data_IF_679422640974
#
_entry.id   IF_679422640974
#
_cell.length_a   1.000
_cell.length_b   1.000
_cell.length_c   1.000
_cell.angle_alpha   90.00
_cell.angle_beta   90.00
_cell.angle_gamma   90.00
#
_symmetry.space_group_name_H-M   'P 1'
#
loop_
_entity.id
_entity.type
_entity.pdbx_description
1 polymer ?
#
# COMPACT_ATOMS: atom_id res chain seq x y z
N UNK A 1 -9.28 -41.53 -3.95
CA UNK A 1 -8.29 -41.67 -4.93
C UNK A 1 -8.64 -40.22 -5.20
N UNK A 2 -8.77 -39.22 -4.39
CA UNK A 2 -9.09 -37.94 -4.82
C UNK A 2 -8.67 -36.87 -3.83
N UNK A 3 -7.67 -37.61 -2.47
CA UNK A 3 -7.01 -36.72 -1.54
C UNK A 3 -5.81 -37.38 -1.73
N UNK A 4 -4.75 -36.34 -1.90
CA UNK A 4 -2.84 -36.93 -1.44
C UNK A 4 -3.28 -37.45 -0.27
N UNK A 5 -2.25 -37.87 -0.52
CA UNK A 5 -1.52 -39.02 1.24
C UNK A 5 -1.51 -37.62 2.05
N UNK A 6 -1.57 -37.92 3.47
CA UNK A 6 -1.36 -36.50 4.17
C UNK A 6 0.01 -36.27 4.69
N UNK A 7 0.21 -35.14 4.92
CA UNK A 7 2.05 -34.94 4.83
C UNK A 7 2.04 -34.71 6.49
N UNK A 8 3.53 -34.63 6.51
CA UNK A 8 3.97 -34.82 8.06
C UNK A 8 3.00 -33.96 8.87
N UNK A 9 2.25 -33.18 8.94
CA UNK A 9 1.41 -32.00 9.75
C UNK A 9 0.05 -32.55 10.16
N UNK A 10 -0.34 -34.33 9.34
CA UNK A 10 -1.66 -34.61 8.91
C UNK A 10 -2.93 -33.80 8.24
N UNK A 11 -2.00 -33.34 7.11
CA UNK A 11 -2.87 -32.55 6.80
C UNK A 11 -2.98 -32.63 4.85
N UNK A 12 -4.01 -32.66 4.10
CA UNK A 12 -4.31 -32.94 2.93
C UNK A 12 -5.39 -32.37 2.26
N UNK A 13 -4.90 -31.77 0.91
CA UNK A 13 -6.13 -31.27 0.27
C UNK A 13 -6.77 -31.65 -1.05
N UNK A 14 -7.65 -31.25 -1.69
CA UNK A 14 -8.66 -31.67 -2.67
C UNK A 14 -7.99 -30.85 -3.96
N UNK A 15 -6.96 -31.23 -4.57
CA UNK A 15 -6.69 -30.79 -6.25
C UNK A 15 -7.75 -29.84 -6.82
N UNK A 16 -7.12 -28.25 -7.00
CA UNK A 16 -7.61 -27.49 -7.38
C UNK A 16 -9.00 -26.67 -6.77
N UNK A 17 -8.49 -27.12 -5.28
CA UNK A 17 -9.26 -26.07 -4.30
C UNK A 17 -8.85 -26.06 -3.00
N UNK A 18 -9.58 -24.98 -2.16
CA UNK A 18 -8.56 -24.82 -1.18
C UNK A 18 -9.39 -25.44 0.08
N UNK A 19 -9.64 -26.57 -0.23
CA UNK A 19 -10.49 -27.54 1.14
C UNK A 19 -9.14 -27.96 1.86
N UNK A 20 -9.48 -27.95 2.91
CA UNK A 20 -7.96 -28.89 3.40
C UNK A 20 -8.89 -29.72 4.67
N UNK A 21 -8.46 -30.71 4.75
CA UNK A 21 -8.67 -32.42 5.07
C UNK A 21 -7.47 -32.65 6.20
N UNK A 22 -7.97 -32.48 7.53
CA UNK A 22 -6.71 -32.76 8.51
C UNK A 22 -6.90 -34.09 9.04
N UNK A 23 -6.16 -35.34 9.59
CA UNK A 23 -6.43 -36.02 10.23
C UNK A 23 -6.18 -36.41 11.95
N UNK A 24 -6.78 -36.81 12.43
CA UNK A 24 -6.67 -37.00 13.82
C UNK A 24 -6.11 -38.53 13.92
N UNK A 25 -5.18 -38.77 14.55
CA UNK A 25 -4.25 -40.36 14.98
C UNK A 25 -4.46 -41.03 15.97
N UNK A 26 -4.55 -41.80 16.27
CA UNK A 26 -4.58 -42.75 17.85
C UNK A 26 -3.34 -42.87 18.17
N UNK A 27 -2.85 -43.48 19.04
CA UNK A 27 -1.53 -43.71 19.74
C UNK A 27 -0.72 -44.89 18.39
N UNK A 28 -1.83 -45.43 17.66
CA UNK A 28 -0.66 -46.59 16.61
C UNK A 28 -0.76 -45.80 15.09
N UNK A 29 -1.38 -44.33 15.32
CA UNK A 29 -0.46 -43.83 14.60
C UNK A 29 -2.59 -43.88 13.03
N UNK A 30 -3.16 -44.92 13.87
CA UNK A 30 -4.30 -45.32 12.80
C UNK A 30 -5.08 -44.05 12.99
N UNK A 31 -5.98 -43.33 11.47
CA UNK A 31 -6.59 -42.47 11.60
C UNK A 31 -7.85 -42.74 12.20
N UNK A 32 -8.22 -41.94 13.38
CA UNK A 32 -9.53 -42.31 13.50
C UNK A 32 -11.08 -40.86 13.83
N UNK A 33 -10.45 -39.84 13.18
CA UNK A 33 -11.18 -38.48 13.13
C UNK A 33 -10.57 -37.83 11.87
N UNK A 34 -11.65 -37.33 11.04
CA UNK A 34 -11.17 -35.90 10.24
C UNK A 34 -11.92 -34.66 10.62
N UNK A 35 -11.12 -33.85 10.26
CA UNK A 35 -11.34 -32.22 10.61
C UNK A 35 -11.24 -31.64 8.96
N UNK A 36 -12.60 -31.37 8.10
CA UNK A 36 -12.95 -30.92 6.62
C UNK A 36 -13.37 -29.39 6.84
N UNK A 37 -12.02 -28.53 6.54
CA UNK A 37 -12.29 -27.30 6.58
C UNK A 37 -12.69 -26.55 4.85
N UNK A 38 -13.90 -26.09 4.61
CA UNK A 38 -14.08 -25.83 3.32
C UNK A 38 -13.50 -24.75 3.07
N UNK A 39 -12.94 -24.57 2.00
CA UNK A 39 -12.35 -22.89 1.70
C UNK A 39 -12.90 -22.69 0.75
N UNK A 40 -12.85 -21.24 0.52
CA UNK A 40 -13.72 -20.49 -0.53
C UNK A 40 -13.11 -19.40 -1.47
N UNK A 41 -12.81 -19.23 -2.58
CA UNK A 41 -12.23 -17.85 -3.02
C UNK A 41 -13.23 -16.86 -3.17
N UNK A 42 -13.35 -15.55 -3.06
CA UNK A 42 -13.29 -14.18 -2.64
C UNK A 42 -12.95 -13.62 -3.61
N UNK A 43 -13.77 -12.85 -4.91
CA UNK A 43 -12.81 -12.38 -6.02
C UNK A 43 -13.47 -10.51 -5.71
N UNK A 44 -13.09 -9.36 -6.40
CA UNK A 44 -12.85 -8.21 -6.14
C UNK A 44 -12.72 -7.20 -4.65
N UNK A 45 -12.31 -8.11 -4.33
CA UNK A 45 -11.51 -7.46 -2.85
C UNK A 45 -10.31 -6.33 -3.05
N UNK A 46 -9.64 -6.71 -4.20
CA UNK A 46 -8.60 -5.57 -4.17
C UNK A 46 -8.88 -4.33 -4.90
N UNK A 47 -10.13 -3.89 -4.94
CA UNK A 47 -10.70 -3.09 -5.93
C UNK A 47 -10.21 -1.96 -5.09
N UNK A 48 -10.32 -1.79 -3.92
CA UNK A 48 -9.96 -0.51 -2.43
C UNK A 48 -7.91 -0.20 -3.22
N UNK A 49 -7.60 -1.41 -3.65
CA UNK A 49 -5.87 -1.02 -3.62
C UNK A 49 -5.36 -1.01 -5.18
N UNK A 50 -6.42 -1.63 -5.77
CA UNK A 50 -5.87 -1.87 -7.48
C UNK A 50 -5.00 -0.48 -7.74
N UNK A 51 -5.42 0.70 -7.79
CA UNK A 51 -4.42 1.78 -8.23
C UNK A 51 -2.62 0.84 -7.51
N UNK A 52 -2.92 1.41 -6.12
CA UNK A 52 -1.37 0.83 -5.67
C UNK A 52 -0.85 -0.46 -6.18
N UNK A 53 -1.03 -1.77 -6.93
CA UNK A 53 -0.78 -2.57 -7.46
C UNK A 53 -0.20 -2.15 -8.39
N UNK A 54 -1.14 -1.33 -9.80
CA UNK A 54 -0.34 -0.69 -10.58
C UNK A 54 0.71 -0.16 -10.57
N UNK A 55 1.13 0.37 -9.30
CA UNK A 55 2.69 1.63 -9.40
C UNK A 55 3.77 0.76 -8.85
N UNK A 56 3.55 -1.02 -9.48
CA UNK A 56 4.97 -1.58 -9.02
C UNK A 56 5.83 -1.60 -8.02
N UNK A 57 5.12 -0.99 -6.61
CA UNK A 57 5.43 -0.71 -5.32
C UNK A 57 5.61 -2.01 -4.90
N UNK A 58 6.81 -2.52 -3.74
CA UNK A 58 6.31 -3.39 -2.82
C UNK A 58 5.59 -2.82 -1.85
N UNK A 59 4.55 -3.79 -1.50
CA UNK A 59 3.52 -3.75 -0.59
C UNK A 59 3.81 -4.61 0.79
N UNK A 60 3.46 -3.84 2.02
CA UNK A 60 3.68 -4.99 3.02
C UNK A 60 1.77 -4.62 3.68
N UNK A 61 1.08 -6.32 3.77
CA UNK A 61 0.00 -6.22 4.14
C UNK A 61 0.06 -6.53 6.11
N UNK A 62 -0.16 -5.67 6.72
CA UNK A 62 -0.62 -6.02 8.11
C UNK A 62 -2.29 -5.81 8.80
N UNK A 63 -2.53 -6.99 9.65
CA UNK A 63 -4.05 -6.87 10.15
C UNK A 63 -3.77 -8.16 11.15
N UNK A 64 -4.98 -8.10 12.30
CA UNK A 64 -5.41 -9.13 12.90
C UNK A 64 -5.47 -10.69 12.01
N UNK A 65 -5.16 -11.66 13.26
CA UNK A 65 -5.52 -13.04 12.27
C UNK A 65 -7.15 -12.96 12.01
N UNK A 66 -7.32 -13.71 10.95
CA UNK A 66 -8.66 -13.83 10.27
C UNK A 66 -9.57 -12.77 9.97
N UNK A 67 -8.71 -11.52 9.26
CA UNK A 67 -9.06 -10.53 8.56
C UNK A 67 -9.29 -10.55 7.16
N UNK A 68 -8.47 -11.34 6.57
CA UNK A 68 -8.98 -11.74 5.29
C UNK A 68 -7.52 -11.36 4.42
N UNK A 69 -6.10 -11.53 4.94
CA UNK A 69 -5.02 -11.21 4.43
C UNK A 69 -4.78 -12.76 3.66
N UNK A 70 -4.82 -13.86 3.52
CA UNK A 70 -4.50 -14.45 2.72
C UNK A 70 -5.65 -14.39 1.81
N UNK A 71 -6.74 -13.74 1.62
CA UNK A 71 -7.62 -13.91 0.40
C UNK A 71 -7.58 -12.99 -0.18
N UNK A 72 -6.73 -11.68 0.33
CA UNK A 72 -6.42 -10.04 -0.01
C UNK A 72 -5.35 -10.98 -1.23
N UNK A 73 -4.07 -11.71 -0.42
CA UNK A 73 -2.92 -11.59 -1.41
C UNK A 73 -3.07 -12.83 -2.51
N UNK A 74 -4.11 -13.38 -2.28
CA UNK A 74 -4.54 -14.50 -3.39
C UNK A 74 -4.95 -13.91 -4.68
N UNK A 75 -5.73 -12.76 -4.61
CA UNK A 75 -6.60 -12.41 -4.83
C UNK A 75 -5.48 -11.38 -5.95
N UNK A 76 -4.67 -10.90 -5.36
CA UNK A 76 -3.44 -9.79 -5.47
C UNK A 76 -2.86 -10.98 -6.63
N UNK A 77 -2.22 -11.81 -6.55
CA UNK A 77 -1.59 -12.98 -7.02
C UNK A 77 -2.32 -12.94 -8.37
N UNK A 78 -3.77 -13.29 -8.68
CA UNK A 78 -4.79 -13.42 -9.53
C UNK A 78 -4.26 -12.17 -10.69
N UNK A 79 -5.19 -11.24 -9.83
CA UNK A 79 -4.21 -9.72 -10.74
C UNK A 79 -3.29 -9.41 -11.45
N UNK A 80 -2.49 -9.28 -10.80
CA UNK A 80 -0.67 -9.16 -11.17
C UNK A 80 -0.62 -10.49 -12.40
N UNK A 81 -1.03 -11.63 -12.16
CA UNK A 81 -0.56 -12.86 -13.13
C UNK A 81 -1.18 -12.56 -14.56
N UNK A 82 -3.06 -12.41 -14.21
CA UNK A 82 -3.98 -12.81 -15.15
C UNK A 82 -4.62 -11.10 -15.64
N UNK A 83 -4.24 -9.60 -15.19
CA UNK A 83 -4.93 -8.48 -15.71
C UNK A 83 -3.62 -8.17 -15.69
N UNK A 84 -2.67 -8.22 -15.06
CA UNK A 84 -1.38 -7.30 -15.42
C UNK A 84 -0.18 -7.98 -16.22
N UNK A 85 -0.70 -9.16 -16.77
CA UNK A 85 0.85 -10.25 -17.02
C UNK A 85 1.77 -10.24 -16.42
N UNK A 86 1.76 -9.99 -15.18
CA UNK A 86 3.22 -10.39 -14.75
C UNK A 86 3.91 -11.67 -14.28
N UNK A 87 5.06 -11.77 -14.13
CA UNK A 87 5.36 -13.49 -13.88
C UNK A 87 5.64 -13.02 -12.39
N UNK A 88 4.20 -13.93 -11.82
CA UNK A 88 4.52 -14.24 -10.18
C UNK A 88 4.87 -15.61 -9.62
N UNK A 89 5.32 -15.13 -8.77
CA UNK A 89 6.06 -16.51 -7.94
C UNK A 89 5.24 -16.34 -6.56
N UNK A 90 4.45 -17.21 -6.12
CA UNK A 90 4.27 -17.17 -5.05
C UNK A 90 4.71 -18.23 -3.63
N UNK A 91 5.25 -17.99 -2.32
CA UNK A 91 5.83 -18.62 -1.77
C UNK A 91 5.29 -19.44 -0.58
N UNK A 92 4.44 -20.07 -0.58
CA UNK A 92 3.11 -20.46 0.16
C UNK A 92 3.86 -21.39 1.35
N UNK A 93 3.74 -21.11 2.23
CA UNK A 93 4.29 -22.06 3.19
C UNK A 93 3.45 -22.77 4.03
N UNK A 94 2.14 -22.20 4.31
CA UNK A 94 0.97 -22.35 5.18
C UNK A 94 0.09 -23.38 4.18
N UNK A 95 0.27 -23.71 2.70
CA UNK A 95 -0.55 -24.01 2.02
C UNK A 95 -1.79 -23.29 1.73
N UNK A 96 -1.88 -22.14 2.57
CA UNK A 96 -3.23 -21.45 2.75
C UNK A 96 -3.84 -20.04 0.93
N UNK A 97 -2.80 -19.82 0.55
CA UNK A 97 -2.67 -19.13 -1.16
C UNK A 97 -3.60 -19.81 -1.63
N UNK A 98 -2.66 -21.29 -2.16
CA UNK A 98 -2.81 -22.03 -3.54
C UNK A 98 -3.73 -23.22 -3.40
N UNK A 99 -3.96 -23.45 -1.94
CA UNK A 99 -4.06 -24.93 -1.44
C UNK A 99 -3.40 -25.91 -1.28
N UNK A 100 -3.65 -26.69 -0.14
CA UNK A 100 -2.98 -27.76 0.20
C UNK A 100 -2.30 -29.37 -0.79
N UNK A 101 -3.08 -29.12 -1.45
CA UNK A 101 -2.54 -30.04 -3.22
C UNK A 101 -1.34 -29.53 -3.89
N UNK A 102 -0.92 -30.41 -5.22
CA UNK A 102 0.27 -30.21 -5.54
C UNK A 102 -0.27 -29.56 -6.94
N UNK A 103 -1.47 -29.90 -7.07
CA UNK A 103 -2.54 -28.91 -8.34
C UNK A 103 -2.72 -27.29 -7.37
N UNK A 104 -2.09 -26.64 -7.92
CA UNK A 104 -3.16 -25.03 -6.84
C UNK A 104 -4.44 -24.97 -7.23
N UNK A 105 -5.05 -24.01 -6.91
CA UNK A 105 -6.13 -23.41 -6.74
C UNK A 105 -6.02 -22.64 -8.09
N UNK A 106 -7.12 -22.67 -9.00
CA UNK A 106 -7.56 -21.75 -9.81
C UNK A 106 -7.65 -19.83 -9.62
N UNK A 107 -7.57 -19.93 -8.25
CA UNK A 107 -7.79 -18.00 -7.81
C UNK A 107 -6.04 -17.77 -7.36
N UNK A 108 -5.48 -18.37 -7.91
CA UNK A 108 -4.27 -17.61 -7.74
C UNK A 108 -3.71 -17.20 -9.45
N UNK A 109 -4.71 -17.18 -10.30
CA UNK A 109 -4.60 -16.89 -11.91
C UNK A 109 -3.15 -18.03 -12.24
N UNK A 110 -2.93 -17.33 -13.06
CA UNK A 110 -1.11 -17.89 -14.03
C UNK A 110 0.21 -17.99 -12.89
N UNK A 111 -0.35 -16.85 -12.14
CA UNK A 111 0.75 -17.23 -10.91
C UNK A 111 1.37 -18.80 -10.61
N UNK A 112 3.05 -18.74 -10.30
CA UNK A 112 3.57 -20.15 -10.31
C UNK A 112 3.49 -20.21 -8.46
N UNK A 113 3.32 -21.45 -7.93
CA UNK A 113 3.68 -21.76 -6.62
C UNK A 113 4.64 -22.57 -6.40
N UNK A 114 5.65 -21.88 -5.49
CA UNK A 114 6.80 -22.68 -4.83
C UNK A 114 6.49 -22.81 -3.48
N UNK A 115 6.03 -24.31 -3.16
CA UNK A 115 6.11 -25.21 -1.48
C UNK A 115 7.28 -24.99 -0.89
N UNK A 116 6.90 -24.56 -0.03
CA UNK A 116 7.91 -24.56 1.18
C UNK A 116 7.94 -26.11 1.89
N UNK A 117 8.81 -26.81 2.09
CA UNK A 117 8.87 -28.02 2.61
C UNK A 117 8.63 -27.89 3.89
N UNK A 118 9.76 -27.06 4.68
CA UNK A 118 9.80 -26.84 6.41
C UNK A 118 9.48 -25.07 6.16
N UNK A 119 9.00 -24.82 7.03
CA UNK A 119 9.18 -23.41 7.94
C UNK A 119 10.36 -22.64 7.80
N UNK A 120 11.01 -23.32 8.24
CA UNK A 120 12.33 -23.11 8.55
C UNK A 120 13.10 -22.71 7.24
N UNK A 121 12.62 -23.07 6.22
CA UNK A 121 13.46 -23.17 4.71
C UNK A 121 13.17 -21.80 3.93
N UNK A 122 11.80 -21.14 4.48
CA UNK A 122 11.08 -20.42 3.46
C UNK A 122 12.59 -19.27 3.32
N UNK A 123 13.32 -18.71 3.84
CA UNK A 123 14.54 -17.67 3.42
C UNK A 123 15.29 -18.38 2.10
N UNK A 124 15.19 -19.75 1.98
CA UNK A 124 16.27 -20.40 1.01
C UNK A 124 15.41 -20.18 -0.14
N UNK A 125 14.23 -20.76 -0.02
CA UNK A 125 12.97 -20.81 -1.50
C UNK A 125 12.64 -19.41 -1.91
N UNK A 126 12.80 -18.49 -1.11
CA UNK A 126 12.49 -16.74 -1.12
C UNK A 126 14.03 -16.89 -2.46
N UNK A 127 15.14 -17.06 -1.75
CA UNK A 127 15.97 -16.48 -2.62
C UNK A 127 16.56 -17.64 -4.00
N UNK A 128 15.76 -18.67 -3.72
CA UNK A 128 15.95 -19.49 -5.12
C UNK A 128 15.11 -18.96 -6.07
N UNK A 129 13.70 -18.22 -5.75
CA UNK A 129 12.60 -17.87 -6.28
C UNK A 129 13.28 -16.94 -7.61
N UNK A 130 14.32 -16.15 -6.90
CA UNK A 130 14.49 -15.01 -7.83
C UNK A 130 15.61 -15.15 -8.71
N UNK A 131 17.04 -16.25 -7.83
CA UNK A 131 17.78 -16.70 -8.61
C UNK A 131 17.50 -17.90 -10.89
N UNK A 132 16.51 -18.43 -9.75
CA UNK A 132 16.01 -19.25 -10.67
C UNK A 132 14.75 -19.37 -11.33
N UNK A 133 14.10 -18.24 -11.21
CA UNK A 133 13.21 -18.31 -11.98
C UNK A 133 12.36 -16.64 -12.58
N UNK A 134 13.18 -16.41 -12.33
CA UNK A 134 13.27 -14.83 -12.82
C UNK A 134 11.99 -13.53 -12.48
N UNK A 135 11.21 -14.01 -11.35
CA UNK A 135 9.94 -12.97 -11.59
C UNK A 135 9.83 -11.70 -11.56
N UNK A 136 9.00 -11.15 -12.01
CA UNK A 136 8.95 -9.44 -11.57
C UNK A 136 7.88 -9.27 -10.38
N UNK A 137 7.38 -10.17 -9.72
CA UNK A 137 6.64 -9.96 -8.60
C UNK A 137 6.90 -11.43 -7.95
N UNK A 138 7.55 -11.43 -6.69
CA UNK A 138 7.15 -12.40 -5.41
C UNK A 138 6.30 -12.28 -4.54
N UNK A 139 5.39 -13.00 -4.23
CA UNK A 139 4.45 -13.36 -2.92
C UNK A 139 4.73 -13.84 -1.87
N UNK A 140 5.02 -13.90 -0.86
CA UNK A 140 4.91 -14.36 0.79
C UNK A 140 4.31 -14.21 1.20
N UNK A 141 3.39 -15.26 1.82
CA UNK A 141 2.13 -16.07 2.61
C UNK A 141 2.67 -15.08 3.97
N UNK A 142 3.89 -15.07 4.45
CA UNK A 142 4.07 -14.90 5.99
C UNK A 142 5.32 -14.42 6.03
N UNK A 143 5.91 -13.25 6.09
CA UNK A 143 7.24 -12.92 7.09
C UNK A 143 7.39 -13.25 8.72
N UNK A 144 8.11 -13.86 9.07
CA UNK A 144 8.16 -13.86 11.03
C UNK A 144 9.05 -13.99 11.53
N UNK A 145 10.11 -14.69 10.32
CA UNK A 145 11.61 -14.30 11.36
C UNK A 145 12.62 -13.79 10.27
N UNK A 146 13.87 -13.08 10.86
CA UNK A 146 14.62 -12.41 11.03
C UNK A 146 15.85 -12.35 9.54
N UNK A 147 15.47 -14.18 8.87
CA UNK A 147 16.48 -14.75 7.57
C UNK A 147 15.30 -14.08 6.56
N UNK A 148 14.28 -14.53 7.09
CA UNK A 148 13.07 -13.73 5.76
C UNK A 148 13.42 -12.47 5.88
N UNK A 149 13.08 -12.08 6.49
CA UNK A 149 13.02 -10.34 6.78
C UNK A 149 14.69 -10.08 5.32
N UNK A 150 15.66 -10.44 6.07
CA UNK A 150 16.49 -10.17 5.54
C UNK A 150 16.59 -10.66 4.19
N UNK A 151 15.86 -11.78 3.94
CA UNK A 151 15.86 -12.41 2.47
C UNK A 151 15.16 -11.26 1.23
N UNK A 152 13.83 -11.01 2.04
CA UNK A 152 12.80 -9.61 1.34
C UNK A 152 13.84 -8.59 1.28
N UNK A 153 15.00 -7.79 1.80
CA UNK A 153 15.18 -6.81 1.50
C UNK A 153 16.31 -7.32 0.40
N UNK A 154 16.79 -8.52 0.52
CA UNK A 154 18.15 -8.67 -0.98
C UNK A 154 16.91 -8.69 -1.99
N UNK A 155 16.16 -9.43 -2.16
CA UNK A 155 15.16 -9.25 -3.34
C UNK A 155 14.46 -8.05 -3.49
N UNK A 156 14.35 -7.76 -2.65
CA UNK A 156 14.06 -5.57 -2.91
C UNK A 156 15.36 -4.60 -3.59
N UNK A 157 16.12 -5.22 -2.97
CA UNK A 157 17.31 -4.44 -3.67
C UNK A 157 17.46 -5.04 -5.24
N UNK A 158 17.41 -5.99 -5.43
CA UNK A 158 17.39 -6.82 -6.83
C UNK A 158 16.37 -5.95 -7.49
N UNK A 159 15.56 -5.22 -6.94
CA UNK A 159 14.85 -4.74 -8.20
C UNK A 159 12.93 -5.56 -8.07
N UNK A 160 12.77 -6.28 -8.03
CA UNK A 160 11.30 -7.09 -7.90
C UNK A 160 10.60 -6.65 -6.65
N UNK A 161 9.13 -6.86 -7.37
CA UNK A 161 8.12 -6.60 -6.10
C UNK A 161 7.83 -7.31 -5.23
N UNK A 162 7.98 -7.08 -4.55
CA UNK A 162 7.37 -7.80 -3.39
C UNK A 162 5.95 -7.94 -2.96
N UNK A 163 5.04 -9.04 -2.43
CA UNK A 163 4.02 -8.72 -1.90
C UNK A 163 3.90 -9.60 -1.09
N UNK A 164 3.86 -9.32 0.54
CA UNK A 164 3.57 -9.85 1.75
C UNK A 164 2.81 -9.54 2.97
N UNK A 165 2.67 -10.38 3.72
CA UNK A 165 2.22 -9.93 5.28
C UNK A 165 3.16 -10.43 6.16
N UNK A 166 2.75 -9.65 7.48
CA UNK A 166 3.31 -10.48 8.37
C UNK A 166 2.69 -10.21 9.59
N UNK A 167 2.87 -11.03 10.82
CA UNK A 167 2.44 -10.91 12.09
C UNK A 167 2.92 -9.66 12.18
N UNK A 168 1.43 -8.52 12.95
CA UNK A 168 1.14 -7.52 13.28
C UNK A 168 0.12 -6.59 12.98
N UNK A 169 -0.44 -5.76 13.94
CA UNK A 169 -1.87 -4.96 13.61
C UNK A 169 -1.60 -3.71 12.81
N UNK A 170 -0.46 -3.23 13.04
CA UNK A 170 0.07 -1.67 12.40
C UNK A 170 1.88 -1.64 12.48
N UNK A 171 1.46 -0.59 11.97
CA UNK A 171 3.33 -0.70 11.74
C UNK A 171 3.94 -0.05 12.42
N UNK A 172 3.66 0.63 13.74
CA UNK A 172 4.37 0.83 14.90
C UNK A 172 4.93 -0.66 15.76
N UNK A 173 3.95 -1.36 15.70
CA UNK A 173 3.97 -2.87 16.49
C UNK A 173 5.25 -3.63 15.37
N UNK A 174 5.08 -3.49 14.26
CA UNK A 174 6.68 -3.87 13.38
C UNK A 174 8.18 -3.20 13.62
N UNK A 175 7.67 -1.82 14.12
CA UNK A 175 9.08 -1.43 14.16
C UNK A 175 9.46 -1.73 15.53
N UNK A 176 8.61 -2.35 16.76
CA UNK A 176 8.86 -2.54 18.20
C UNK A 176 9.42 -4.03 18.08
N UNK A 177 9.10 -4.87 16.99
CA UNK A 177 9.27 -6.44 17.04
C UNK A 177 10.98 -5.97 16.06
N UNK A 178 12.15 -6.71 16.71
CA UNK A 178 13.52 -7.11 16.69
C UNK A 178 13.90 -7.69 15.35
N UNK A 179 13.21 -8.77 15.26
CA UNK A 179 13.23 -9.75 13.90
C UNK A 179 12.84 -8.88 12.79
N UNK A 180 11.82 -8.40 12.49
CA UNK A 180 10.75 -7.81 11.81
C UNK A 180 11.07 -6.39 11.45
N UNK A 181 12.15 -5.46 12.04
CA UNK A 181 12.01 -4.46 11.67
C UNK A 181 12.82 -4.17 10.52
N UNK A 182 13.43 -4.51 10.02
CA UNK A 182 14.77 -4.96 8.79
C UNK A 182 13.60 -4.58 7.69
N UNK A 183 12.55 -5.33 7.50
CA UNK A 183 11.54 -4.90 7.01
C UNK A 183 11.41 -3.77 6.56
N UNK A 184 11.11 -2.82 7.29
CA UNK A 184 11.22 -1.13 7.55
C UNK A 184 12.37 -0.23 7.38
N UNK A 185 13.38 -1.02 7.16
CA UNK A 185 14.74 -0.28 6.95
C UNK A 185 15.38 -0.37 8.59
N UNK A 186 15.15 -0.90 8.88
CA UNK A 186 15.55 -1.43 10.61
C UNK A 186 15.68 -0.22 11.59
N UNK A 187 16.06 -0.19 13.15
CA UNK A 187 15.87 0.83 13.86
C UNK A 187 17.33 0.96 14.80
N UNK A 188 17.76 1.76 14.31
CA UNK A 188 18.96 2.23 15.48
C UNK A 188 19.08 3.54 16.40
N UNK A 189 19.88 3.27 17.50
CA UNK A 189 19.94 4.56 18.24
C UNK A 189 21.50 5.40 17.45
N UNK A 190 20.93 6.71 17.63
CA UNK A 190 21.90 7.57 16.62
C UNK A 190 22.34 8.54 18.20
N UNK A 191 23.34 8.52 18.32
CA UNK A 191 24.28 9.78 19.31
C UNK A 191 24.00 11.22 18.85
N UNK A 192 23.39 11.86 18.40
CA UNK A 192 23.53 13.73 18.49
C UNK A 192 24.45 14.41 19.27
N UNK A 193 25.12 15.69 18.79
CA UNK A 193 25.55 16.56 19.20
C UNK A 193 24.78 17.30 19.87
N UNK A 194 25.51 17.65 21.06
CA UNK A 194 24.59 18.69 22.41
C UNK A 194 24.09 19.91 21.44
N UNK A 195 24.59 20.73 20.23
CA UNK A 195 24.02 21.84 19.85
C UNK A 195 22.91 21.01 19.38
N UNK A 196 23.31 20.00 18.09
CA UNK A 196 22.09 19.48 17.56
C UNK A 196 20.78 18.99 18.18
N UNK A 197 20.92 18.68 19.35
CA UNK A 197 19.79 18.06 20.63
C UNK A 197 19.24 19.10 20.88
N UNK A 198 20.14 20.25 21.45
CA UNK A 198 19.24 21.57 21.49
C UNK A 198 18.43 22.34 20.40
N UNK A 199 19.09 22.45 18.82
CA UNK A 199 18.02 23.08 18.08
C UNK A 199 17.10 21.94 17.65
N UNK A 200 16.78 21.15 17.47
CA UNK A 200 15.59 19.96 17.81
C UNK A 200 15.29 19.59 18.23
N UNK A 201 15.17 20.27 19.90
CA UNK A 201 14.40 20.05 21.26
C UNK A 201 14.63 18.67 21.26
N UNK A 202 15.61 17.93 21.21
CA UNK A 202 15.23 16.26 21.45
C UNK A 202 16.32 16.11 22.56
N UNK A 203 16.47 14.60 22.90
CA UNK A 203 17.45 13.94 23.53
C UNK A 203 18.29 13.60 22.69
N UNK A 204 19.48 13.60 23.37
CA UNK A 204 20.97 13.09 22.42
C UNK A 204 20.98 12.04 21.64
N UNK A 205 20.23 10.95 22.64
CA UNK A 205 19.96 9.79 22.28
C UNK A 205 18.77 9.64 21.13
N UNK A 206 18.66 9.48 19.81
CA UNK A 206 17.69 9.52 19.46
C UNK A 206 17.23 8.54 18.27
N UNK A 207 16.11 7.38 17.72
CA UNK A 207 15.59 6.67 17.09
C UNK A 207 15.85 6.95 15.62
N UNK A 208 16.73 6.22 14.88
CA UNK A 208 16.63 7.02 13.26
C UNK A 208 16.45 5.31 12.37
N UNK A 209 16.27 5.31 11.31
CA UNK A 209 16.47 4.33 10.20
C UNK A 209 17.37 4.12 9.62
N UNK A 210 18.01 2.59 9.73
CA UNK A 210 20.00 2.45 9.56
C UNK A 210 19.43 2.26 8.44
N UNK A 211 18.27 1.98 7.09
CA UNK A 211 18.36 1.99 5.16
C UNK A 211 16.85 2.03 5.16
N UNK A 212 17.06 1.93 3.83
CA UNK A 212 15.89 1.94 2.69
C UNK A 212 14.87 0.85 3.62
N UNK A 213 13.39 0.88 3.02
CA UNK A 213 12.88 -0.16 3.58
C UNK A 213 12.48 -1.47 2.74
N UNK A 214 12.36 -2.58 2.71
CA UNK A 214 12.17 -3.59 1.90
C UNK A 214 10.64 -3.18 0.99
N UNK A 215 9.75 -2.65 1.73
CA UNK A 215 8.58 -2.70 1.51
C UNK A 215 8.14 -1.06 1.14
N UNK A 216 7.81 -0.15 -0.01
CA UNK A 216 7.79 1.33 -0.41
C UNK A 216 6.18 1.52 0.37
N UNK A 217 5.45 0.25 0.45
CA UNK A 217 3.85 1.18 0.79
C UNK A 217 3.23 -0.04 1.51
N UNK A 218 2.61 0.32 2.62
CA UNK A 218 2.29 -0.42 3.96
C UNK A 218 0.31 -0.50 3.74
N UNK A 219 -0.28 -1.73 4.40
CA UNK A 219 -1.70 -1.66 4.24
C UNK A 219 -2.03 -2.28 5.38
N UNK A 220 -2.54 -1.56 6.00
CA UNK A 220 -3.21 -2.03 7.74
C UNK A 220 -4.59 -2.11 7.21
N UNK A 221 -4.80 -3.60 7.46
CA UNK A 221 -6.51 -4.04 6.71
C UNK A 221 -7.03 -4.46 8.56
N UNK A 222 -7.59 -3.27 8.75
CA UNK A 222 -8.54 -3.23 10.33
C UNK A 222 -9.92 -4.17 9.87
N UNK A 223 -10.37 -3.91 9.09
CA UNK A 223 -11.75 -5.07 8.94
C UNK A 223 -11.93 -4.80 7.25
N UNK A 224 -12.66 -6.08 7.17
CA UNK A 224 -13.08 -5.86 5.19
C UNK A 224 -13.23 -5.50 4.44
N UNK A 225 -13.78 -4.19 5.37
CA UNK A 225 -14.38 -2.93 4.56
C UNK A 225 -13.61 -1.17 4.71
N UNK A 226 -12.45 -1.72 5.54
CA UNK A 226 -11.97 -0.40 6.38
C UNK A 226 -10.28 -0.54 6.20
N UNK A 227 -9.69 -0.21 5.48
CA UNK A 227 -8.07 -0.15 5.24
C UNK A 227 -7.22 1.02 5.30
N UNK A 228 -6.09 1.30 6.46
CA UNK A 228 -5.60 2.13 6.41
C UNK A 228 -4.41 2.22 5.19
N UNK A 229 -3.76 3.22 5.01
CA UNK A 229 -2.77 2.73 3.66
C UNK A 229 -1.56 4.16 4.18
N UNK A 230 -0.37 3.45 3.87
CA UNK A 230 0.61 4.05 4.07
C UNK A 230 1.28 4.04 2.65
N UNK A 231 1.41 5.05 1.46
CA UNK A 231 1.80 5.81 0.72
C UNK A 231 3.01 5.25 0.38
N UNK A 232 3.99 6.03 1.62
CA UNK A 232 4.87 5.65 2.15
C UNK A 232 5.34 5.33 3.49
N UNK A 233 6.34 4.34 3.09
CA UNK A 233 6.76 3.90 4.51
C UNK A 233 7.59 3.97 5.12
N UNK A 234 8.42 4.86 4.59
CA UNK A 234 10.06 5.78 4.81
C UNK A 234 9.12 6.91 5.59
N UNK A 235 8.75 7.60 4.83
CA UNK A 235 8.44 9.09 5.95
C UNK A 235 7.27 8.94 7.35
N UNK A 236 6.49 7.32 7.13
CA UNK A 236 5.80 7.50 7.75
C UNK A 236 6.43 6.46 9.29
N UNK A 237 7.55 5.81 9.07
CA UNK A 237 8.10 5.45 9.76
C UNK A 237 9.17 6.59 10.47
N UNK A 238 9.47 7.48 9.98
CA UNK A 238 10.10 8.55 10.60
C UNK A 238 9.45 9.25 11.36
N UNK A 239 8.01 9.74 10.74
CA UNK A 239 7.05 10.63 11.88
C UNK A 239 6.84 9.84 13.03
N UNK A 240 6.80 8.06 12.89
CA UNK A 240 6.58 7.67 14.06
C UNK A 240 7.70 7.44 15.27
N UNK A 241 8.72 7.42 14.95
CA UNK A 241 10.52 7.79 15.19
C UNK A 241 10.41 9.16 16.33
N UNK A 242 9.89 9.80 15.40
CA UNK A 242 10.28 11.55 16.29
C UNK A 242 9.00 11.44 16.85
N UNK A 243 7.43 11.14 16.84
CA UNK A 243 6.72 11.01 17.96
C UNK A 243 6.22 11.95 17.54
N UNK A 244 5.88 12.41 16.08
CA UNK A 244 5.07 13.13 15.27
C UNK A 244 3.63 12.77 15.27
N UNK A 245 2.63 13.43 14.58
CA UNK A 245 1.43 13.28 14.08
C UNK A 245 1.51 12.02 12.59
N UNK A 246 0.66 10.64 12.47
CA UNK A 246 0.60 10.26 11.52
C UNK A 246 -0.10 10.69 10.70
N UNK A 247 0.09 10.91 9.05
CA UNK A 247 -1.03 11.07 7.98
C UNK A 247 -1.04 9.29 7.36
N UNK A 248 -2.11 8.81 7.57
CA UNK A 248 -2.94 7.78 6.63
C UNK A 248 -3.97 8.34 5.95
N UNK A 249 -4.00 7.25 4.92
CA UNK A 249 -4.97 7.67 3.75
C UNK A 249 -6.12 6.28 4.24
N UNK A 250 -7.13 6.17 4.86
CA UNK A 250 -7.94 5.66 5.47
C UNK A 250 -9.12 5.41 4.15
N UNK A 251 -9.10 4.35 3.17
CA UNK A 251 -9.90 3.94 2.63
C UNK A 251 -11.20 2.87 2.98
N UNK A 252 -12.24 2.95 2.87
CA UNK A 252 -13.86 2.12 3.09
C UNK A 252 -14.26 2.09 1.81
N UNK A 253 -15.03 0.80 2.38
CA UNK A 253 -16.19 0.43 1.15
C UNK A 253 -17.19 0.90 1.61
N UNK A 254 -18.13 1.58 1.22
CA UNK A 254 -19.69 2.11 1.87
C UNK A 254 -20.46 0.60 0.87
N UNK A 255 -21.72 0.02 1.97
CA UNK A 255 -22.50 -0.80 0.96
C UNK A 255 -23.12 -0.75 -0.29
N UNK A 256 -22.86 0.69 -0.94
CA UNK A 256 -22.89 1.30 -2.33
C UNK A 256 -21.83 1.20 -3.41
N UNK A 257 -20.72 -0.21 -2.73
CA UNK A 257 -19.56 -0.23 -3.86
C UNK A 257 -19.08 1.10 -4.25
N UNK A 258 -19.30 2.48 -3.66
CA UNK A 258 -18.46 3.64 -3.50
C UNK A 258 -17.22 3.25 -2.72
N UNK A 259 -16.23 3.57 -3.47
CA UNK A 259 -14.56 3.89 -2.54
C UNK A 259 -14.94 5.12 -2.00
N UNK A 260 -14.55 5.65 -0.23
CA UNK A 260 -14.40 6.81 0.03
C UNK A 260 -13.13 6.79 0.58
N UNK A 261 -12.56 7.43 0.17
CA UNK A 261 -11.20 8.01 0.59
C UNK A 261 -10.67 9.04 1.45
N UNK A 262 -10.36 8.84 2.68
CA UNK A 262 -9.82 9.96 3.69
C UNK A 262 -8.80 9.88 4.25
N UNK A 263 -8.32 11.21 4.60
CA UNK A 263 -6.89 11.60 5.24
C UNK A 263 -7.25 11.46 6.63
N UNK A 264 -6.89 10.90 7.26
CA UNK A 264 -6.61 11.54 8.40
C UNK A 264 -4.86 11.46 9.38
N UNK A 265 -5.25 12.71 9.78
CA UNK A 265 -4.26 12.92 10.87
C UNK A 265 -4.31 12.67 12.10
N UNK A 266 -3.86 11.35 12.56
CA UNK A 266 -4.09 10.41 13.73
C UNK A 266 -2.97 11.13 15.02
N UNK A 267 -3.85 12.26 15.72
CA UNK A 267 -3.47 12.84 17.25
C UNK A 267 -3.19 11.98 18.31
N UNK A 268 -1.92 12.04 18.76
CA UNK A 268 -1.64 11.10 19.97
C UNK A 268 -2.24 11.67 20.59
N UNK A 269 -3.24 10.24 20.99
CA UNK A 269 -3.97 10.07 22.39
C UNK A 269 -3.44 8.82 23.55
N UNK A 270 -1.98 8.37 23.17
CA UNK A 270 -1.43 7.77 24.47
C UNK A 270 0.18 7.90 24.46
N UNK A 271 0.05 8.50 25.63
CA UNK A 271 1.48 8.58 26.49
C UNK A 271 1.84 10.18 26.16
N UNK A 272 1.17 10.66 26.90
CA UNK A 272 1.59 12.32 27.76
C UNK A 272 0.06 12.26 29.29
N UNK A 273 0.42 11.52 30.49
CA UNK A 273 0.03 11.86 31.35
C UNK A 273 1.53 12.30 31.95
N UNK A 274 2.02 13.20 31.69
CA UNK A 274 3.18 13.58 32.96
C UNK A 274 4.03 14.47 32.32
N UNK A 275 3.74 16.04 31.72
CA UNK A 275 4.69 16.90 31.83
C UNK A 275 4.49 18.16 31.13
N UNK A 276 3.78 19.14 32.30
CA UNK A 276 3.58 20.43 32.50
C UNK A 276 4.56 21.37 31.59
N UNK A 277 4.55 22.17 30.68
CA UNK A 277 5.39 22.94 29.80
C UNK A 277 6.18 22.63 29.12
N UNK A 278 5.36 23.26 27.69
CA UNK A 278 6.13 23.79 26.37
C UNK A 278 5.02 24.78 25.29
N UNK A 279 5.49 26.03 25.17
CA UNK A 279 5.37 27.22 24.93
C UNK A 279 5.07 26.84 23.34
N UNK A 280 3.74 27.72 23.49
CA UNK A 280 2.84 28.37 21.88
C UNK A 280 3.98 28.56 20.85
N UNK A 281 4.74 28.11 20.57
CA UNK A 281 5.63 28.65 19.62
C UNK A 281 5.86 28.33 17.86
N UNK A 282 5.46 26.93 18.04
CA UNK A 282 6.27 25.90 17.07
C UNK A 282 5.29 25.65 16.01
N UNK A 283 3.71 26.70 15.91
CA UNK A 283 3.01 26.56 15.38
C UNK A 283 2.92 27.24 13.68
N UNK A 284 3.57 28.19 13.65
CA UNK A 284 4.23 29.02 12.49
C UNK A 284 4.31 28.91 11.02
N UNK A 285 5.32 27.69 11.36
CA UNK A 285 6.42 27.06 10.63
C UNK A 285 5.40 26.06 9.47
N UNK A 286 5.23 24.71 10.44
CA UNK A 286 4.07 24.24 9.49
C UNK A 286 2.90 24.26 8.64
N UNK A 287 2.25 25.83 9.39
CA UNK A 287 0.70 26.76 8.53
C UNK A 287 0.92 26.51 7.25
N UNK A 288 2.42 27.17 7.10
CA UNK A 288 2.62 27.49 5.43
C UNK A 288 2.84 26.55 4.29
N UNK A 289 3.14 25.28 4.64
CA UNK A 289 3.34 24.32 3.83
C UNK A 289 1.95 23.59 3.26
N UNK A 290 0.92 23.40 4.53
CA UNK A 290 -0.43 22.83 4.22
C UNK A 290 -1.68 23.62 3.88
N UNK A 291 -1.65 24.78 3.92
CA UNK A 291 -2.17 26.25 3.08
C UNK A 291 -1.68 26.23 1.73
N UNK A 292 -1.22 25.31 1.23
CA UNK A 292 -0.77 25.62 -0.60
C UNK A 292 -1.62 24.66 -0.92
N UNK A 293 -2.32 23.44 -0.17
CA UNK A 293 -2.81 22.22 -0.86
C UNK A 293 -4.30 22.36 -0.50
N UNK A 294 -4.65 23.56 0.34
CA UNK A 294 -6.04 23.52 0.49
C UNK A 294 -6.73 24.07 -0.20
N UNK A 295 -7.59 24.52 -1.22
CA UNK A 295 -8.34 25.59 -1.46
C UNK A 295 -9.22 26.56 -0.43
N UNK A 296 -8.15 27.58 0.03
CA UNK A 296 -8.59 28.60 0.50
C UNK A 296 -9.98 29.14 0.35
N UNK A 297 -10.98 28.69 1.24
CA UNK A 297 -12.31 29.37 1.50
C UNK A 297 -12.67 30.37 0.15
N UNK A 298 -12.71 29.70 -1.36
CA UNK A 298 -13.21 30.40 -2.06
C UNK A 298 -15.04 30.60 -2.01
N UNK A 299 -15.68 31.44 -1.56
CA UNK A 299 -17.10 31.52 -1.43
C UNK A 299 -17.79 30.01 -2.43
N UNK A 300 -18.62 29.63 -2.07
CA UNK A 300 -19.13 28.78 -2.79
C UNK A 300 -19.82 29.22 -4.20
N UNK A 301 -18.90 29.59 -5.02
CA UNK A 301 -19.22 29.30 -6.39
C UNK A 301 -20.68 28.33 -6.92
N UNK A 302 -21.13 27.96 -6.35
CA UNK A 302 -22.48 27.34 -6.93
C UNK A 302 -22.42 27.10 -8.58
N UNK A 303 -21.26 26.27 -9.18
CA UNK A 303 -21.33 25.83 -10.97
C UNK A 303 -22.30 25.42 -10.80
N UNK A 304 -23.65 25.51 -10.72
CA UNK A 304 -24.21 25.07 -11.91
C UNK A 304 -24.42 24.54 -13.39
N UNK A 305 -22.93 24.41 -13.43
CA UNK A 305 -22.69 24.16 -15.07
C UNK A 305 -22.23 22.30 -14.73
N UNK A 306 -22.74 21.71 -15.77
CA UNK A 306 -22.51 19.99 -15.53
C UNK A 306 -21.61 19.71 -16.52
N UNK A 307 -20.51 20.69 -16.95
CA UNK A 307 -19.08 20.73 -17.52
C UNK A 307 -18.16 21.48 -17.32
N UNK A 308 -17.18 20.41 -16.79
CA UNK A 308 -15.58 21.28 -16.52
C UNK A 308 -15.04 21.57 -17.71
N UNK A 309 -14.55 22.58 -17.95
CA UNK A 309 -14.01 23.01 -19.07
C UNK A 309 -12.22 23.43 -18.11
N UNK A 310 -11.28 22.76 -18.83
CA UNK A 310 -10.13 22.57 -18.15
C UNK A 310 -9.18 22.72 -19.05
N UNK A 311 -8.05 23.54 -18.50
CA UNK A 311 -7.25 23.84 -19.72
C UNK A 311 -5.59 23.25 -18.93
N UNK A 312 -5.29 22.09 -20.05
CA UNK A 312 -3.91 21.53 -19.60
C UNK A 312 -2.86 22.36 -20.00
N UNK A 313 -1.44 22.44 -19.41
CA UNK A 313 -0.83 23.17 -19.29
C UNK A 313 0.44 22.48 -19.26
N UNK A 314 1.38 21.82 -20.56
CA UNK A 314 2.27 20.86 -20.86
C UNK A 314 1.69 19.50 -20.35
N UNK A 315 0.85 19.05 -20.76
CA UNK A 315 0.37 17.76 -20.59
C UNK A 315 0.87 16.71 -21.83
N UNK A 316 0.65 15.68 -21.76
CA UNK A 316 0.99 14.98 -23.39
C UNK A 316 -0.37 14.90 -24.12
N UNK A 317 -0.46 14.81 -25.45
CA UNK A 317 -1.65 14.75 -25.83
C UNK A 317 -2.54 13.41 -25.59
N UNK A 318 -1.20 12.67 -25.67
CA UNK A 318 -2.00 10.97 -25.02
C UNK A 318 -2.77 10.82 -23.91
N UNK A 319 -2.27 11.64 -22.62
CA UNK A 319 -2.60 11.71 -21.66
C UNK A 319 -4.13 12.48 -21.71
N UNK A 320 -4.02 13.56 -22.33
CA UNK A 320 -5.10 14.65 -22.43
C UNK A 320 -6.66 13.36 -23.24
N UNK A 321 -6.18 12.85 -24.29
CA UNK A 321 -6.96 11.62 -24.84
C UNK A 321 -7.93 10.61 -24.02
N UNK A 322 -6.78 9.78 -23.19
CA UNK A 322 -7.00 9.05 -21.97
C UNK A 322 -8.09 10.07 -20.91
N UNK A 323 -7.83 10.96 -20.76
CA UNK A 323 -8.92 11.62 -19.61
C UNK A 323 -10.00 11.94 -20.24
N UNK A 324 -10.48 12.34 -21.59
CA UNK A 324 -11.66 12.49 -22.53
C UNK A 324 -11.96 10.95 -22.62
N UNK A 325 -11.43 10.24 -22.66
CA UNK A 325 -12.45 8.72 -23.09
C UNK A 325 -13.28 8.49 -21.89
N UNK A 326 -12.35 8.68 -20.20
CA UNK A 326 -12.91 7.73 -19.25
C UNK A 326 -14.00 9.08 -18.42
N UNK A 327 -14.00 10.30 -19.11
CA UNK A 327 -15.26 11.17 -18.47
C UNK A 327 -15.98 11.73 -19.30
N UNK A 328 -16.36 11.36 -20.58
CA UNK A 328 -16.66 11.64 -21.57
C UNK A 328 -17.18 13.36 -21.67
N UNK A 329 -18.30 13.54 -21.74
CA UNK A 329 -18.88 15.10 -21.97
C UNK A 329 -18.84 15.74 -20.41
N UNK A 330 -18.54 15.04 -19.33
CA UNK A 330 -18.19 15.74 -18.36
C UNK A 330 -17.35 16.70 -18.22
N UNK A 331 -16.03 17.15 -19.05
CA UNK A 331 -14.80 17.38 -19.13
C UNK A 331 -14.53 18.14 -20.40
N UNK A 332 -14.84 19.45 -20.51
CA UNK A 332 -14.23 19.69 -22.06
C UNK A 332 -12.60 20.42 -21.79
N UNK A 333 -11.77 19.89 -23.03
CA UNK A 333 -10.42 20.95 -22.74
C UNK A 333 -10.43 21.13 -23.61
N UNK A 334 -10.59 22.78 -23.10
CA UNK A 334 -9.62 24.45 -23.80
C UNK A 334 -8.37 24.56 -24.36
N UNK A 335 -8.17 25.16 -25.24
CA UNK A 335 -6.64 25.63 -25.62
C UNK A 335 -6.30 27.42 -25.21
N UNK A 336 -7.61 27.73 -25.04
CA UNK A 336 -7.91 28.85 -24.56
C UNK A 336 -7.61 29.49 -22.99
N UNK A 337 -7.17 29.78 -22.78
CA UNK A 337 -6.82 30.29 -21.12
C UNK A 337 -8.16 30.77 -20.64
N UNK A 338 -8.84 31.84 -21.80
CA UNK A 338 -9.88 32.43 -21.40
C UNK A 338 -11.16 31.99 -20.81
N UNK A 339 -11.53 30.62 -21.66
CA UNK A 339 -12.18 30.05 -21.45
C UNK A 339 -13.06 28.85 -20.03
N UNK A 340 -11.14 28.95 -19.28
CA UNK A 340 -11.30 27.72 -18.85
C UNK A 340 -11.48 27.96 -17.48
N UNK A 341 -12.24 26.88 -16.91
CA UNK A 341 -12.25 26.98 -15.64
C UNK A 341 -11.53 26.82 -14.30
N UNK A 342 -10.97 25.84 -14.77
CA UNK A 342 -9.57 25.53 -14.00
C UNK A 342 -8.23 24.90 -14.99
N UNK A 343 -6.65 25.60 -14.35
CA UNK A 343 -5.70 25.07 -15.02
C UNK A 343 -5.19 23.60 -14.39
N UNK A 344 -4.91 22.44 -15.17
CA UNK A 344 -4.05 21.82 -14.54
C UNK A 344 -2.43 21.41 -15.33
N UNK A 345 -0.94 21.25 -14.94
CA UNK A 345 -0.15 20.95 -15.32
C UNK A 345 0.79 21.12 -14.86
N UNK A 346 1.86 19.92 -15.01
CA UNK A 346 3.38 19.82 -14.45
C UNK A 346 3.62 21.01 -13.63
N UNK A 347 3.90 20.83 -11.70
CA UNK A 347 4.56 21.52 -11.13
C UNK A 347 6.02 22.20 -11.77
N UNK A 348 7.05 20.94 -12.15
CA UNK A 348 7.77 21.95 -12.87
C UNK A 348 7.94 23.12 -13.75
N UNK A 349 6.92 22.77 -14.62
CA UNK A 349 7.07 23.98 -15.63
C UNK A 349 5.93 25.13 -15.28
N UNK A 350 4.45 24.95 -14.72
CA UNK A 350 3.92 26.13 -14.02
C UNK A 350 4.67 27.12 -13.00
N UNK A 351 5.52 26.58 -12.45
CA UNK A 351 6.72 27.43 -11.72
C UNK A 351 7.73 28.43 -12.35
N UNK A 352 7.91 27.72 -13.59
CA UNK A 352 8.93 29.23 -13.97
C UNK A 352 8.08 29.80 -15.70
N UNK A 353 6.33 29.67 -15.01
CA UNK A 353 5.56 30.57 -16.23
C UNK A 353 5.04 31.53 -15.24
N UNK A 354 5.81 32.64 -15.10
CA UNK A 354 5.41 34.07 -14.42
C UNK A 354 3.89 34.25 -15.07
N UNK A 355 3.41 34.11 -16.48
CA UNK A 355 2.57 35.73 -16.98
C UNK A 355 1.17 34.59 -17.43
N UNK A 356 1.42 32.81 -16.98
CA UNK A 356 0.53 32.32 -17.25
C UNK A 356 -0.14 31.92 -15.56
N UNK A 357 0.46 32.24 -14.17
CA UNK A 357 0.20 32.61 -12.85
C UNK A 357 -0.64 33.69 -12.71
N UNK A 358 0.12 35.01 -13.72
CA UNK A 358 -0.69 36.76 -13.20
C UNK A 358 -2.10 36.29 -14.02
N UNK A 359 -1.96 35.99 -15.56
CA UNK A 359 -3.62 35.74 -16.44
C UNK A 359 -4.35 34.70 -15.49
N UNK A 360 -4.24 34.03 -14.73
CA UNK A 360 -4.87 32.86 -13.84
C UNK A 360 -5.23 33.68 -12.57
N UNK A 361 -4.43 34.11 -12.06
CA UNK A 361 -4.75 35.47 -10.78
C UNK A 361 -6.06 36.24 -11.27
N UNK A 362 -5.53 36.83 -12.53
CA UNK A 362 -6.21 38.56 -12.76
C UNK A 362 -7.73 38.11 -13.08
N UNK A 363 -7.83 36.57 -13.57
CA UNK A 363 -8.99 35.35 -13.86
C UNK A 363 -9.72 35.00 -12.49
N UNK A 364 -8.93 34.90 -11.15
CA UNK A 364 -9.58 34.05 -10.42
C UNK A 364 -10.01 32.91 -10.85
N UNK A 365 -9.18 31.79 -11.85
CA UNK A 365 -9.27 30.83 -12.39
C UNK A 365 -7.85 29.67 -11.57
N UNK A 366 -8.43 28.83 -10.44
CA UNK A 366 -7.59 28.27 -10.11
C UNK A 366 -6.27 27.09 -10.66
N UNK A 367 -5.59 27.05 -9.84
CA UNK A 367 -4.28 26.38 -10.69
C UNK A 367 -4.07 25.52 -10.03
N UNK A 368 -4.07 24.05 -10.60
CA UNK A 368 -3.59 22.96 -10.18
C UNK A 368 -2.38 21.75 -10.52
N UNK A 369 -1.51 22.00 -9.62
CA UNK A 369 -0.19 21.28 -10.31
C UNK A 369 0.20 19.89 -9.90
N UNK A 370 0.23 18.94 -11.04
CA UNK A 370 0.66 17.43 -10.78
C UNK A 370 2.24 17.31 -10.64
N UNK A 371 2.84 16.83 -10.00
CA UNK A 371 3.96 16.12 -9.05
C UNK A 371 4.85 15.31 -10.31
N UNK A 372 4.06 14.08 -11.06
CA UNK A 372 4.47 13.39 -11.80
C UNK A 372 3.79 13.72 -13.05
N UNK A 373 3.90 13.32 -14.05
CA UNK A 373 3.02 12.78 -15.42
C UNK A 373 2.33 11.48 -15.26
N UNK A 374 1.35 11.45 -14.19
CA UNK A 374 0.75 10.09 -14.11
C UNK A 374 -0.78 10.48 -14.45
N UNK A 375 -1.78 9.81 -15.00
CA UNK A 375 -2.93 9.72 -15.39
C UNK A 375 -3.85 9.81 -13.80
N UNK A 376 -3.72 8.79 -13.35
CA UNK A 376 -4.18 8.69 -11.61
C UNK A 376 -4.05 10.08 -10.91
N UNK A 377 -2.99 10.53 -11.01
CA UNK A 377 -3.22 12.11 -10.14
C UNK A 377 -3.70 12.80 -10.24
N UNK A 378 -3.87 13.31 -12.62
CA UNK A 378 -4.82 13.73 -12.52
C UNK A 378 -6.46 13.81 -12.99
N UNK A 379 -6.65 12.30 -12.70
CA UNK A 379 -7.71 11.71 -12.82
C UNK A 379 -8.71 12.01 -11.57
N UNK A 380 -7.97 11.49 -10.29
CA UNK A 380 -7.88 11.85 -8.56
C UNK A 380 -8.74 13.51 -8.88
N UNK A 381 -7.69 14.35 -9.31
CA UNK A 381 -8.31 16.10 -9.02
C UNK A 381 -9.29 16.00 -9.76
N UNK A 382 -9.56 15.56 -10.55
CA UNK A 382 -10.65 15.51 -12.05
C UNK A 382 -12.05 15.21 -11.18
N UNK A 383 -12.32 14.19 -10.95
CA UNK A 383 -12.95 13.74 -9.47
C UNK A 383 -13.63 14.36 -8.80
N UNK A 384 -12.43 14.91 -8.57
CA UNK A 384 -13.01 15.74 -7.07
C UNK A 384 -13.84 16.99 -7.59
N UNK A 385 -13.67 17.65 -8.44
CA UNK A 385 -14.31 19.22 -9.55
C UNK A 385 -15.55 17.98 -9.65
N UNK A 386 -15.68 17.09 -10.15
CA UNK A 386 -16.77 16.59 -11.09
C UNK A 386 -18.17 16.16 -9.56
N UNK A 387 -17.17 15.51 -8.59
CA UNK A 387 -18.54 15.18 -7.44
C UNK A 387 -18.89 16.04 -6.81
#
# INVERSE_FOLDING_TARGET
>A
KRISKFSGENRAGIERTLHRISCIRNRQFLINGLTCRVGRAIFGTISIIRDLLESGKSILILGKPGVGKTTIIREIARVLSDEMEKRVIIIDTSNEIAGDSDVPHSGIGRARRMQVPKTELQHKIMLEAIENHMPQVIIIDEIGTELEALAARTIAEKGVQLVGTTHGNCLENLIKNPSLSDLVGGIQYVTISDEEAKRRGTQKSILERKSYPAFQLAIEVNNISSWTIHENVENSIDLILRGNCKISQTRNIKKNEKLSINYKKLQKDFLIKNSRFLNTEMISIHKHWFEMDKPKSLGLLTLKSTTLIVYPYSLSKNLIREILIKFGDKIIITTQIKQANLIIGLKKHLRQNFRLKQLAHKRNIPIYTISQRSIYQIMRLLQFFIS
#
